data_IF_841350830543
#
_entry.id   IF_841350830543
#
_cell.length_a   1.000
_cell.length_b   1.000
_cell.length_c   1.000
_cell.angle_alpha   90.00
_cell.angle_beta   90.00
_cell.angle_gamma   90.00
#
_symmetry.space_group_name_H-M   'P 1'
#
loop_
_entity.id
_entity.type
_entity.pdbx_description
1 polymer ?
#
# COMPACT_ATOMS: atom_id res chain seq x y z
N UNK A 1 20.66 4.71 -1.33
CA UNK A 1 19.97 3.83 -1.29
C UNK A 1 18.75 4.55 -1.84
N UNK A 2 17.92 3.99 -2.59
CA UNK A 2 16.68 5.19 -3.86
C UNK A 2 15.76 4.14 -2.13
N UNK A 3 14.71 5.06 -1.72
CA UNK A 3 13.86 4.73 -0.74
C UNK A 3 12.25 5.13 -1.52
N UNK A 4 12.85 5.41 -2.58
CA UNK A 4 11.32 5.73 -3.70
C UNK A 4 10.50 4.32 -3.60
N UNK A 5 9.15 4.52 -2.94
CA UNK A 5 8.13 3.88 -4.12
C UNK A 5 7.30 4.36 -5.24
N UNK A 6 7.52 3.68 -5.93
CA UNK A 6 6.99 4.19 -7.81
C UNK A 6 5.64 4.07 -7.56
N UNK A 7 4.71 4.99 -8.32
CA UNK A 7 3.16 4.06 -8.20
C UNK A 7 3.49 4.70 -9.78
N UNK A 8 2.96 3.47 -10.65
CA UNK A 8 2.69 3.16 -12.13
C UNK A 8 1.14 3.79 -12.21
N UNK A 9 1.19 4.49 -13.55
CA UNK A 9 -0.49 4.67 -13.82
C UNK A 9 -0.97 3.56 -14.99
N UNK A 10 -1.72 2.80 -14.93
CA UNK A 10 -2.28 2.21 -16.03
C UNK A 10 -4.15 3.00 -16.68
N UNK A 11 -3.96 3.41 -17.69
CA UNK A 11 -4.41 4.19 -18.57
C UNK A 11 -5.76 2.90 -19.48
N UNK A 12 -5.87 1.64 -18.74
CA UNK A 12 -6.31 0.15 -18.91
C UNK A 12 -6.07 -0.46 -20.31
N UNK A 13 -4.45 -0.38 -20.57
CA UNK A 13 -4.00 -0.90 -21.78
C UNK A 13 -2.89 -1.85 -21.38
N UNK A 14 -2.58 -1.88 -19.49
CA UNK A 14 -1.74 -3.20 -19.18
C UNK A 14 -2.43 -3.95 -19.20
N UNK A 15 -1.97 -5.63 -19.29
CA UNK A 15 -2.34 -7.10 -19.13
C UNK A 15 -2.82 -7.46 -18.00
N UNK A 16 -3.91 -7.85 -17.53
CA UNK A 16 -4.19 -7.78 -16.10
C UNK A 16 -3.74 -9.51 -15.85
N UNK A 17 -2.82 -9.16 -14.58
CA UNK A 17 -2.33 -10.89 -14.26
C UNK A 17 -2.89 -11.54 -13.02
N UNK A 18 -2.98 -12.57 -13.19
CA UNK A 18 -3.66 -13.44 -11.70
C UNK A 18 -2.12 -13.50 -11.43
N UNK A 19 -2.52 -13.53 -10.44
CA UNK A 19 -1.09 -13.58 -9.29
C UNK A 19 -1.27 -14.95 -8.28
N UNK A 20 -0.10 -15.51 -7.83
CA UNK A 20 -0.04 -17.20 -7.28
C UNK A 20 0.32 -16.28 -5.49
N UNK A 21 -0.46 -17.01 -5.00
CA UNK A 21 -0.57 -16.41 -3.23
C UNK A 21 0.95 -17.38 -2.52
N UNK A 22 1.43 -16.34 -2.25
CA UNK A 22 2.91 -17.16 -1.36
C UNK A 22 2.54 -17.66 0.13
N UNK A 23 3.62 -18.19 0.63
CA UNK A 23 2.94 -18.32 2.26
C UNK A 23 3.39 -16.60 3.19
N UNK A 24 3.06 -15.24 2.04
CA UNK A 24 3.20 -14.22 2.82
C UNK A 24 2.07 -13.81 2.78
N UNK A 25 0.77 -14.38 2.14
CA UNK A 25 -0.86 -14.17 1.91
C UNK A 25 -1.41 -14.57 3.27
N UNK A 26 -2.13 -13.44 3.98
CA UNK A 26 -3.04 -13.53 4.89
C UNK A 26 -4.34 -13.84 4.97
N UNK A 27 -4.60 -14.77 5.46
CA UNK A 27 -6.92 -14.81 5.30
C UNK A 27 -6.86 -14.65 6.34
N UNK A 28 -8.28 -13.55 6.97
CA UNK A 28 -8.78 -13.31 5.64
C UNK A 28 -8.30 -11.63 4.85
N UNK A 29 -7.03 -10.90 5.33
CA UNK A 29 -7.04 -9.52 5.34
C UNK A 29 -6.79 -9.14 4.06
N UNK A 30 -5.83 -10.14 2.88
CA UNK A 30 -5.81 -10.01 1.57
C UNK A 30 -6.61 -9.94 0.69
N UNK A 31 -6.66 -9.87 -0.63
CA UNK A 31 -7.38 -9.72 -1.60
C UNK A 31 -6.71 -10.61 -2.34
N UNK A 32 -7.87 -10.87 -3.22
CA UNK A 32 -7.55 -11.71 -4.70
C UNK A 32 -8.09 -10.96 -5.33
N UNK A 33 -7.20 -11.11 -6.74
CA UNK A 33 -7.77 -10.92 -8.28
C UNK A 33 -6.74 -10.17 -9.00
N UNK A 34 -6.83 -10.64 -10.06
CA UNK A 34 -5.80 -9.84 -11.48
C UNK A 34 -5.81 -8.36 -11.03
N UNK A 35 -4.18 -8.14 -11.16
CA UNK A 35 -3.67 -6.72 -11.06
C UNK A 35 -3.24 -6.32 -12.61
N UNK A 36 -2.96 -5.03 -13.08
CA UNK A 36 -2.99 -4.36 -14.05
C UNK A 36 -1.49 -4.37 -13.58
N UNK A 37 -0.82 -4.36 -15.02
CA UNK A 37 0.51 -4.32 -14.83
C UNK A 37 1.39 -3.92 -16.30
N UNK A 38 1.00 -2.32 -16.07
CA UNK A 38 2.07 -1.50 -17.28
C UNK A 38 3.35 -1.99 -17.14
N UNK A 39 4.01 -1.80 -18.84
CA UNK A 39 5.19 -1.99 -19.19
C UNK A 39 6.33 -1.21 -18.29
N UNK A 40 5.98 0.04 -17.57
CA UNK A 40 6.68 0.90 -16.81
C UNK A 40 6.32 0.46 -15.42
N UNK A 41 5.75 -0.22 -15.23
CA UNK A 41 5.44 -1.20 -13.50
C UNK A 41 7.34 -1.30 -12.77
N UNK A 42 7.05 -1.12 -11.62
CA UNK A 42 8.56 -0.92 -10.84
C UNK A 42 7.93 -1.62 -9.32
N UNK A 43 8.74 -2.28 -8.91
CA UNK A 43 8.69 -2.62 -7.67
C UNK A 43 9.90 -1.98 -6.97
N UNK A 44 9.27 -1.93 -5.26
CA UNK A 44 10.02 -0.91 -4.65
C UNK A 44 11.63 -1.39 -4.24
N UNK A 45 12.55 -0.74 -5.03
CA UNK A 45 13.92 -1.00 -4.43
C UNK A 45 14.57 -1.96 -5.84
N UNK A 46 14.08 -2.51 -6.40
CA UNK A 46 14.55 -3.24 -7.59
C UNK A 46 14.44 -3.03 -9.06
N UNK A 47 15.72 -2.95 -9.80
CA UNK A 47 15.49 -2.76 -10.88
C UNK A 47 14.71 -3.40 -12.32
N UNK A 48 13.53 -3.71 -11.72
CA UNK A 48 12.44 -4.81 -12.48
C UNK A 48 11.42 -5.14 -11.92
N UNK A 49 10.97 -6.07 -12.25
CA UNK A 49 9.58 -7.08 -11.42
C UNK A 49 9.91 -8.07 -10.74
N UNK A 50 11.07 -8.53 -10.35
CA UNK A 50 11.92 -9.34 -9.69
C UNK A 50 12.00 -9.16 -8.88
N UNK A 51 11.73 -9.41 -7.49
CA UNK A 51 12.26 -9.28 -5.72
C UNK A 51 12.96 -10.50 -5.44
N UNK A 52 14.33 -9.72 -5.90
CA UNK A 52 15.45 -10.23 -5.52
C UNK A 52 16.39 -9.52 -4.29
N UNK A 53 15.88 -8.31 -4.13
CA UNK A 53 16.23 -8.05 -2.65
C UNK A 53 15.15 -8.87 -1.93
N UNK A 54 15.77 -8.79 -0.40
CA UNK A 54 14.78 -9.36 0.49
C UNK A 54 13.96 -8.21 1.36
N UNK A 55 13.72 -7.43 0.35
CA UNK A 55 12.98 -6.15 0.76
C UNK A 55 11.34 -6.40 0.75
N UNK A 56 10.54 -5.33 0.64
CA UNK A 56 8.60 -5.47 0.37
C UNK A 56 8.31 -5.77 -0.78
N UNK A 57 9.47 -5.03 -1.58
CA UNK A 57 9.07 -5.44 -3.32
C UNK A 57 7.54 -4.87 -3.48
N UNK A 58 7.03 -3.46 -3.24
CA UNK A 58 5.78 -3.03 -3.19
C UNK A 58 5.50 -2.68 -4.42
N UNK A 59 4.62 -3.54 -4.99
CA UNK A 59 4.08 -2.81 -6.25
C UNK A 59 2.78 -2.33 -6.40
N UNK A 60 3.13 -1.12 -6.69
CA UNK A 60 1.32 -0.12 -7.00
C UNK A 60 1.49 0.33 -8.24
N UNK A 61 -0.22 0.05 -8.12
CA UNK A 61 -0.66 0.44 -9.64
C UNK A 61 -1.99 1.29 -9.46
N UNK A 62 -2.30 2.60 -9.99
CA UNK A 62 -3.66 2.86 -10.40
C UNK A 62 -4.05 2.54 -11.82
N UNK A 63 -5.28 2.10 -11.75
CA UNK A 63 -6.10 1.96 -12.99
C UNK A 63 -6.78 2.76 -12.95
N UNK A 64 -6.49 3.70 -14.04
CA UNK A 64 -7.34 4.55 -14.01
C UNK A 64 -8.98 4.49 -14.40
N UNK A 65 -9.15 3.66 -15.58
CA UNK A 65 -10.79 3.19 -16.07
C UNK A 65 -11.57 2.88 -15.04
N UNK A 66 -11.10 2.09 -14.00
CA UNK A 66 -11.99 1.47 -12.76
C UNK A 66 -11.77 2.48 -11.59
N UNK A 67 -10.84 3.87 -11.86
CA UNK A 67 -10.63 4.17 -10.97
C UNK A 67 -10.26 3.61 -9.21
N UNK A 68 -8.98 2.74 -9.72
CA UNK A 68 -8.82 1.46 -8.78
C UNK A 68 -7.46 1.38 -8.37
N UNK A 69 -7.28 1.19 -7.03
CA UNK A 69 -5.36 1.58 -6.90
C UNK A 69 -4.92 -0.06 -6.41
N UNK A 70 -3.82 -0.59 -7.00
CA UNK A 70 -3.70 -2.16 -6.24
C UNK A 70 -2.24 -1.51 -5.27
N UNK A 71 -2.16 -2.32 -3.99
CA UNK A 71 -0.76 -1.92 -3.80
C UNK A 71 -0.59 -4.27 -3.53
N UNK A 72 0.35 -3.97 -3.75
CA UNK A 72 0.68 -5.68 -3.51
C UNK A 72 2.16 -5.80 -2.73
N UNK A 73 2.30 -6.42 -1.50
CA UNK A 73 3.34 -6.36 -0.99
C UNK A 73 4.04 -7.97 -1.10
N UNK A 74 5.25 -7.81 -1.36
CA UNK A 74 6.12 -9.45 -2.05
C UNK A 74 5.76 -9.58 -3.41
N UNK A 75 5.46 -8.30 -4.14
CA UNK A 75 5.55 -8.57 -5.84
C UNK A 75 6.40 -9.66 -6.13
N UNK A 76 6.14 -10.64 -7.12
CA UNK A 76 7.42 -10.96 -7.74
C UNK A 76 7.21 -11.38 -9.00
N UNK A 77 7.50 -11.27 -10.25
CA UNK A 77 7.03 -11.38 -11.50
C UNK A 77 8.22 -11.60 -12.15
N UNK A 78 8.34 -13.37 -12.42
CA UNK A 78 9.48 -13.57 -13.45
C UNK A 78 9.10 -14.59 -14.39
N UNK A 79 9.31 -14.29 -15.41
CA UNK A 79 9.34 -15.34 -16.84
C UNK A 79 7.98 -15.66 -16.92
N UNK A 80 6.74 -14.46 -16.63
CA UNK A 80 5.26 -14.49 -16.90
C UNK A 80 4.91 -15.20 -15.51
N UNK A 81 5.13 -15.72 -14.73
CA UNK A 81 4.68 -15.90 -13.49
C UNK A 81 4.69 -14.82 -12.37
N UNK A 82 3.64 -14.60 -11.92
CA UNK A 82 3.24 -13.82 -10.99
C UNK A 82 2.86 -13.97 -9.55
N UNK A 83 4.10 -14.02 -8.76
CA UNK A 83 3.57 -14.78 -7.52
C UNK A 83 3.30 -13.66 -6.55
N UNK A 84 2.84 -13.46 -5.35
CA UNK A 84 2.54 -11.75 -4.54
C UNK A 84 2.02 -12.43 -3.23
N UNK A 85 2.53 -11.79 -1.98
CA UNK A 85 1.90 -12.18 -0.57
C UNK A 85 1.04 -11.07 -0.50
N UNK A 86 0.68 -10.44 0.28
CA UNK A 86 -0.30 -9.54 0.80
C UNK A 86 -0.71 -8.17 -0.39
N UNK A 87 -2.12 -8.65 -1.25
CA UNK A 87 -3.06 -7.85 -1.89
C UNK A 87 -3.53 -6.76 -1.57
N UNK A 88 -3.66 -5.42 -1.58
CA UNK A 88 -4.81 -4.33 -1.10
C UNK A 88 -5.14 -3.57 -2.25
N UNK A 89 -6.77 -3.76 -2.41
CA UNK A 89 -7.45 -2.79 -3.27
C UNK A 89 -8.30 -2.10 -2.88
N UNK A 90 -8.53 -0.86 -3.56
CA UNK A 90 -8.82 0.46 -2.95
C UNK A 90 -9.72 1.22 -4.29
N UNK A 91 -10.74 1.30 -3.99
CA UNK A 91 -11.33 2.47 -5.12
C UNK A 91 -11.52 3.07 -4.91
N UNK A 92 -10.86 4.01 -5.68
CA UNK A 92 -10.86 6.06 -6.11
C UNK A 92 -11.93 6.44 -6.14
N UNK A 93 -12.80 5.85 -6.30
CA UNK A 93 -14.27 7.01 -6.30
C UNK A 93 -15.07 7.64 -5.46
N UNK A 94 -14.54 6.69 -4.35
CA UNK A 94 -15.61 6.74 -2.58
C UNK A 94 -14.82 7.04 -1.75
N UNK A 95 -15.28 8.09 -0.50
CA UNK A 95 -14.62 8.44 0.38
C UNK A 95 -15.04 7.08 1.57
N UNK A 96 -13.50 6.91 2.58
CA UNK A 96 -13.33 5.90 2.99
C UNK A 96 -13.91 6.03 4.03
N UNK A 97 -14.43 4.67 4.84
CA UNK A 97 -14.60 4.71 5.99
C UNK A 97 -13.46 4.69 7.19
N UNK A 98 -13.57 5.38 8.56
CA UNK A 98 -12.90 5.36 9.76
C UNK A 98 -12.01 4.00 9.21
N UNK A 99 -12.85 3.44 9.50
CA UNK A 99 -12.02 1.87 9.46
C UNK A 99 -11.34 1.30 8.54
N UNK A 100 -11.14 2.02 7.66
CA UNK A 100 -10.61 1.80 6.48
C UNK A 100 -11.00 -0.28 5.56
N UNK A 101 -10.20 -0.82 5.17
CA UNK A 101 -10.62 -2.18 5.11
C UNK A 101 -11.33 -3.09 6.31
N UNK A 102 -11.21 -2.51 7.34
CA UNK A 102 -11.65 -2.59 8.89
C UNK A 102 -10.49 -2.73 9.82
N UNK A 103 -11.26 -2.81 11.07
CA UNK A 103 -10.15 -2.63 12.68
C UNK A 103 -9.82 -4.40 12.36
N UNK A 104 -8.36 -4.07 12.82
CA UNK A 104 -7.29 -5.14 12.78
C UNK A 104 -7.34 -5.70 11.31
N UNK A 105 -7.54 -5.34 10.21
CA UNK A 105 -7.38 -5.93 8.69
C UNK A 105 -5.93 -5.19 8.48
N UNK A 106 -5.04 -5.79 7.91
CA UNK A 106 -4.00 -5.20 7.32
C UNK A 106 -4.24 -5.34 5.71
N UNK A 107 -3.01 -4.65 5.50
CA UNK A 107 -2.96 -4.48 3.95
C UNK A 107 -1.18 -4.68 3.41
N UNK A 108 -1.07 -3.98 2.19
CA UNK A 108 0.40 -3.87 1.82
C UNK A 108 1.00 -3.63 3.19
N UNK A 109 0.60 -1.99 3.50
CA UNK A 109 1.00 -1.41 4.48
C UNK A 109 0.79 -2.17 5.76
N UNK A 110 1.69 -2.34 6.16
CA UNK A 110 1.59 -3.35 7.65
C UNK A 110 0.89 -2.64 8.97
N UNK A 111 0.55 -1.84 8.59
CA UNK A 111 -0.41 -0.84 9.67
C UNK A 111 -2.15 -1.09 9.19
N UNK A 112 -2.34 -1.29 8.32
CA UNK A 112 -3.29 -1.27 8.01
C UNK A 112 -4.00 -0.05 6.55
N UNK A 113 -2.89 0.63 5.88
CA UNK A 113 -2.96 1.74 5.55
C UNK A 113 -2.54 2.07 4.14
N UNK A 114 -3.51 2.93 3.16
CA UNK A 114 -2.63 2.53 1.75
C UNK A 114 -1.69 3.14 2.30
N UNK A 115 -0.42 3.13 1.08
CA UNK A 115 0.93 3.15 0.75
C UNK A 115 0.55 4.66 -0.56
N UNK A 116 0.14 4.30 -1.56
CA UNK A 116 0.25 5.12 -2.55
C UNK A 116 -0.48 6.99 -2.30
N UNK A 117 -1.14 7.08 -1.41
CA UNK A 117 -1.63 8.81 -1.07
C UNK A 117 -0.99 9.18 0.18
N UNK A 118 -0.38 8.09 0.85
CA UNK A 118 0.39 8.86 1.67
C UNK A 118 1.98 8.77 1.59
N UNK A 119 2.54 8.48 0.52
CA UNK A 119 3.70 9.08 -0.37
C UNK A 119 3.71 10.21 -0.84
N UNK A 120 4.79 11.18 -0.46
CA UNK A 120 4.84 12.29 -0.87
C UNK A 120 6.43 11.93 -2.10
N UNK A 121 6.17 13.15 -3.29
CA UNK A 121 7.34 13.33 -4.06
C UNK A 121 7.66 14.10 -4.18
N UNK A 122 8.75 14.20 -5.42
CA UNK A 122 9.95 15.29 -5.60
C UNK A 122 9.74 16.66 -5.81
N UNK A 123 8.37 16.59 -6.86
CA UNK A 123 7.86 18.15 -6.96
C UNK A 123 7.28 18.51 -5.47
N UNK A 124 6.91 18.03 -4.61
CA UNK A 124 6.36 18.37 -3.33
C UNK A 124 7.55 18.52 -2.70
N UNK A 125 8.32 18.06 -2.26
CA UNK A 125 9.25 18.29 -1.96
C UNK A 125 9.92 20.00 -2.56
N UNK A 126 10.21 19.60 -3.52
CA UNK A 126 10.74 21.14 -4.24
C UNK A 126 9.80 22.19 -4.05
N UNK A 127 8.62 22.31 -4.43
CA UNK A 127 7.67 23.01 -3.91
C UNK A 127 7.89 23.89 -2.38
N UNK A 128 8.52 22.88 -1.58
CA UNK A 128 8.45 22.85 -0.13
C UNK A 128 7.41 23.16 0.75
N UNK A 129 6.28 22.13 0.29
CA UNK A 129 5.15 21.83 1.20
C UNK A 129 4.53 20.62 0.83
N UNK A 130 4.17 20.22 1.70
CA UNK A 130 3.41 18.31 1.52
C UNK A 130 2.16 18.98 2.51
N UNK A 131 0.83 18.94 1.41
CA UNK A 131 -0.19 19.51 1.77
C UNK A 131 -1.11 17.70 2.52
N UNK A 132 -0.73 17.06 2.54
CA UNK A 132 -1.24 15.53 2.95
C UNK A 132 -0.68 15.08 3.91
N UNK A 133 -1.28 14.15 4.31
CA UNK A 133 -1.02 13.45 5.32
C UNK A 133 0.16 12.67 4.87
N UNK A 134 1.95 12.41 5.65
CA UNK A 134 2.43 11.45 4.99
C UNK A 134 2.74 10.09 6.00
N UNK A 135 2.85 9.07 5.31
CA UNK A 135 3.13 7.47 6.24
C UNK A 135 4.92 7.44 6.25
N UNK A 136 5.01 7.16 7.61
CA UNK A 136 6.83 6.68 7.70
C UNK A 136 6.95 5.43 8.64
N UNK A 137 7.73 4.80 8.24
CA UNK A 137 8.37 3.62 9.03
C UNK A 137 8.84 3.80 10.15
N UNK A 138 8.63 3.42 11.34
CA UNK A 138 9.87 3.17 12.40
C UNK A 138 10.39 1.39 12.42
N UNK A 139 12.00 1.84 13.02
CA UNK A 139 12.56 0.67 12.90
C UNK A 139 11.72 -0.20 14.21
N UNK A 140 11.90 -1.17 14.14
CA UNK A 140 11.17 -2.24 14.46
C UNK A 140 11.36 -2.10 16.18
N UNK A 141 12.42 -2.06 16.77
CA UNK A 141 12.92 -1.81 18.11
C UNK A 141 12.10 -0.12 18.80
N UNK A 142 11.49 0.16 17.86
CA UNK A 142 10.91 1.88 18.35
C UNK A 142 8.82 1.30 18.75
N UNK A 143 8.45 0.37 17.62
CA UNK A 143 7.30 0.13 17.54
C UNK A 143 7.06 -0.69 18.50
N UNK A 144 5.76 0.00 19.29
CA UNK A 144 5.17 -0.83 20.31
C UNK A 144 4.22 -2.18 19.86
N UNK A 145 4.33 -3.12 20.45
CA UNK A 145 3.97 -4.85 20.12
C UNK A 145 2.31 -4.77 20.30
N UNK A 146 1.89 -5.03 18.83
CA UNK A 146 0.63 -5.64 18.87
C UNK A 146 -0.43 -4.35 19.33
N UNK A 147 0.37 -2.95 18.85
CA UNK A 147 -0.67 -1.71 19.20
C UNK A 147 -0.24 -0.54 18.05
N UNK A 148 -1.60 -0.07 17.76
CA UNK A 148 -1.81 0.82 16.79
C UNK A 148 -2.73 2.61 17.42
N UNK A 149 -2.82 3.29 16.59
CA UNK A 149 -2.96 4.01 17.06
C UNK A 149 -3.96 4.81 15.20
N UNK A 150 -5.22 5.46 15.24
CA UNK A 150 -6.02 5.31 14.36
C UNK A 150 -4.73 6.77 13.80
N UNK A 151 -4.89 6.95 12.40
CA UNK A 151 -5.82 6.17 11.29
C UNK A 151 -5.33 4.45 11.08
N UNK A 152 -4.27 3.96 11.69
CA UNK A 152 -3.99 2.74 11.18
C UNK A 152 -5.40 1.78 12.25
N UNK A 153 -5.02 0.61 11.50
CA UNK A 153 -6.18 0.00 11.46
C UNK A 153 -5.57 -1.35 11.72
N UNK A 154 -4.61 -2.06 11.95
CA UNK A 154 -4.09 -2.87 12.14
C UNK A 154 -2.55 -2.50 13.23
N UNK A 155 -2.04 -3.94 13.37
CA UNK A 155 -0.41 -3.79 14.38
C UNK A 155 0.30 -5.39 14.18
N UNK A 156 1.08 -5.21 13.68
CA UNK A 156 2.32 -6.52 13.73
C UNK A 156 2.71 -6.70 15.22
N UNK A 157 3.55 -7.83 15.68
CA UNK A 157 4.48 -8.10 16.45
C UNK A 157 5.71 -7.23 16.01
N UNK A 158 6.02 -6.15 17.13
CA UNK A 158 7.32 -6.11 17.18
C UNK A 158 8.77 -7.02 17.78
N UNK A 159 9.16 -7.11 16.67
CA UNK A 159 10.18 -8.16 16.76
C UNK A 159 11.29 -7.92 17.66
N UNK A 160 11.63 -6.64 18.25
CA UNK A 160 12.63 -6.57 19.57
C UNK A 160 12.02 -5.36 20.02
N UNK A 161 11.08 -4.55 19.99
CA UNK A 161 10.76 -3.65 21.35
C UNK A 161 9.53 -4.12 21.75
N UNK A 162 9.99 -3.61 23.42
CA UNK A 162 8.68 -4.15 24.58
C UNK A 162 7.92 -3.74 24.59
N UNK A 163 6.96 -2.91 25.96
CA UNK A 163 5.74 -2.17 25.47
C UNK A 163 5.64 -0.59 26.29
N UNK A 164 6.87 -0.40 25.51
CA UNK A 164 7.41 0.85 25.82
C UNK A 164 7.65 1.67 24.20
N UNK A 165 7.60 0.83 23.29
CA UNK A 165 7.48 1.29 22.07
C UNK A 165 6.43 2.34 21.65
N UNK A 166 6.57 2.81 20.61
CA UNK A 166 5.21 4.17 19.88
C UNK A 166 4.91 2.99 19.22
N UNK A 167 3.55 2.87 19.39
CA UNK A 167 2.37 2.39 18.94
C UNK A 167 2.60 2.72 17.41
N UNK A 168 2.16 1.52 16.35
CA UNK A 168 2.31 1.67 14.77
C UNK A 168 1.32 2.95 14.65
N UNK A 169 2.45 4.24 13.74
CA UNK A 169 2.18 5.23 13.31
C UNK A 169 1.35 5.83 12.70
N UNK A 170 0.14 6.79 12.59
CA UNK A 170 -0.52 7.91 12.58
C UNK A 170 -0.07 7.71 10.97
N UNK A 171 -1.04 8.09 10.15
CA UNK A 171 -0.25 9.40 8.65
C UNK A 171 0.09 10.87 9.73
N UNK A 172 0.83 11.29 9.40
CA UNK A 172 1.27 12.54 10.08
C UNK A 172 0.77 13.68 8.87
N UNK A 173 -0.31 14.20 9.35
CA UNK A 173 -1.06 15.35 8.90
C UNK A 173 -2.82 15.04 9.57
N UNK A 174 -2.89 16.18 9.91
CA UNK A 174 -4.57 16.55 10.13
C UNK A 174 -5.80 16.78 9.23
N UNK A 175 -5.16 16.49 7.97
CA UNK A 175 -5.76 16.79 6.69
C UNK A 175 -5.95 15.19 6.50
N UNK A 176 -7.50 15.25 5.88
CA UNK A 176 -8.33 13.54 5.27
C UNK A 176 -6.95 13.40 4.32
N UNK A 177 -7.03 12.30 3.80
CA UNK A 177 -5.71 11.40 3.29
C UNK A 177 -6.79 12.03 1.61
N UNK A 178 -5.95 12.98 1.40
CA UNK A 178 -6.08 13.54 -0.16
C UNK A 178 -6.28 12.76 -1.33
N UNK A 179 -6.91 12.98 -2.31
CA UNK A 179 -6.51 12.14 -3.73
C UNK A 179 -5.02 12.62 -4.23
N UNK A 180 -3.87 11.06 -4.21
CA UNK A 180 -2.58 10.98 -4.91
C UNK A 180 -2.48 11.66 -6.55
N UNK A 181 -1.66 12.82 -6.34
CA UNK A 181 -1.80 13.91 -7.75
C UNK A 181 -0.86 13.18 -8.73
N UNK A 182 0.02 11.74 -8.79
CA UNK A 182 0.85 11.27 -9.55
C UNK A 182 -0.07 11.17 -10.99
N UNK A 183 -1.28 10.56 -11.05
CA UNK A 183 -2.01 10.22 -12.15
C UNK A 183 -2.36 11.48 -12.66
N UNK A 184 -2.40 12.26 -14.23
CA UNK A 184 -3.31 13.42 -14.47
C UNK A 184 -4.86 12.52 -14.64
N UNK A 185 -5.67 12.92 -13.42
CA UNK A 185 -7.53 12.88 -13.26
C UNK A 185 -7.93 11.56 -13.52
N UNK A 186 -8.75 11.26 -12.59
CA UNK A 186 -10.31 12.11 -11.80
C UNK A 186 -10.11 11.09 -10.40
N UNK A 187 -10.79 11.92 -9.65
CA UNK A 187 -11.81 11.59 -8.76
C UNK A 187 -11.76 12.20 -6.77
N UNK A 188 -12.67 12.51 -6.79
CA UNK A 188 -12.85 13.18 -5.12
C UNK A 188 -12.66 12.02 -4.07
N UNK A 189 -12.04 11.39 -2.83
CA UNK A 189 -12.27 10.69 -1.92
C UNK A 189 -12.07 9.17 -2.65
N UNK A 190 -11.21 8.28 -1.17
CA UNK A 190 -10.84 7.14 -1.62
C UNK A 190 -10.87 6.17 -0.43
N UNK A 191 -11.73 4.82 -0.81
CA UNK A 191 -12.44 3.66 -0.15
C UNK A 191 -12.15 2.20 -0.39
N UNK A 192 -11.86 1.30 0.59
CA UNK A 192 -12.06 0.32 1.34
C UNK A 192 -12.39 -0.83 0.11
N UNK A 193 -11.67 -1.56 -0.67
CA UNK A 193 -12.14 -3.12 -0.35
C UNK A 193 -12.69 -3.82 1.23
N UNK A 194 -13.74 -4.03 2.05
CA UNK A 194 -13.70 -4.40 3.14
C UNK A 194 -12.98 -6.13 2.63
N UNK A 195 -12.27 -6.46 4.20
CA UNK A 195 -11.88 -7.65 4.99
C UNK A 195 -13.02 -8.38 4.86
N UNK A 196 -13.04 -9.55 4.51
CA UNK A 196 -14.28 -10.80 4.62
C UNK A 196 -14.23 -11.33 6.27
N UNK A 197 -14.46 -11.09 7.22
CA UNK A 197 -14.85 -12.02 7.92
C UNK A 197 -14.73 -13.38 8.21
N UNK A 198 -14.50 -14.20 8.70
CA UNK A 198 -14.18 -15.56 8.44
C UNK A 198 -15.38 -16.08 9.22
N UNK A 199 -16.19 -16.53 8.76
CA UNK A 199 -17.98 -16.98 9.59
C UNK A 199 -17.22 -18.58 10.61
#
# INVERSE_FOLDING_TARGET
MDLSIEVSCDPGDAPMLDFTPTDDFYTPDCDLGPVPVPEDAHLEGEDGLACVGDGDCHLIVIHQPTATLYEQWRANIVDGVYEGGCLAIWDLGETPPETLRGEHCTSADAAGLPIAPLLFDADEVAAGEINHAIRFILPNDRLRNRTYVRPATHATGAASAGDDGVPRICACGCAPITPWRACPATGPGWSPRRCRPTA
#
